data_IF_122817835435
#
_entry.id   IF_122817835435
#
_cell.length_a   1.000
_cell.length_b   1.000
_cell.length_c   1.000
_cell.angle_alpha   90.00
_cell.angle_beta   90.00
_cell.angle_gamma   90.00
#
_symmetry.space_group_name_H-M   'P 1'
#
loop_
_entity.id
_entity.type
_entity.pdbx_description
1 polymer ?
#
# COMPACT_ATOMS: atom_id res chain seq x y z
N UNK A 1 -11.06 2.74 13.50
CA UNK A 1 -9.68 2.75 14.02
C UNK A 1 -8.87 1.37 13.83
N UNK A 2 -9.43 0.26 13.31
CA UNK A 2 -9.00 -1.56 13.39
C UNK A 2 -8.76 -2.17 11.99
N UNK A 3 -7.30 -1.44 11.46
CA UNK A 3 -6.33 -2.37 10.17
C UNK A 3 -5.33 -3.01 10.55
N UNK A 4 -4.99 -2.78 11.62
CA UNK A 4 -3.60 -3.54 12.12
C UNK A 4 -4.16 -4.75 12.91
N UNK A 5 -4.06 -6.07 11.90
CA UNK A 5 -4.26 -7.36 12.19
C UNK A 5 -3.03 -7.82 13.13
N UNK A 6 -2.59 -7.99 14.45
CA UNK A 6 -1.72 -8.54 14.45
C UNK A 6 -1.95 -10.16 15.01
N UNK A 7 -1.59 -11.13 13.62
CA UNK A 7 -2.05 -12.13 13.72
C UNK A 7 -0.86 -12.69 14.61
N UNK A 8 -0.96 -12.48 15.87
CA UNK A 8 0.39 -13.36 16.80
C UNK A 8 0.40 -14.89 17.22
N UNK A 9 1.24 -15.22 16.08
CA UNK A 9 1.34 -16.51 16.32
C UNK A 9 2.61 -16.57 16.99
N UNK A 10 2.30 -17.51 18.57
CA UNK A 10 3.60 -17.15 19.57
C UNK A 10 4.94 -17.55 19.25
N UNK A 11 5.89 -17.08 20.52
CA UNK A 11 7.03 -17.67 20.85
C UNK A 11 6.71 -19.20 20.90
N UNK A 12 7.94 -20.03 20.50
CA UNK A 12 8.15 -21.42 20.75
C UNK A 12 9.19 -21.95 21.18
N UNK A 13 9.73 -21.24 21.88
CA UNK A 13 11.73 -21.53 21.56
C UNK A 13 12.36 -22.96 21.92
N UNK A 14 10.99 -23.89 22.05
CA UNK A 14 10.98 -25.34 21.88
C UNK A 14 11.03 -26.22 21.84
N UNK A 15 10.28 -26.04 20.43
CA UNK A 15 9.97 -27.36 19.29
C UNK A 15 10.87 -27.94 19.09
N UNK A 16 10.78 -28.91 18.65
CA UNK A 16 11.92 -30.06 17.68
C UNK A 16 11.75 -30.01 16.84
N UNK A 17 13.01 -30.13 15.88
CA UNK A 17 12.90 -29.84 14.42
C UNK A 17 12.39 -30.12 13.74
N UNK A 18 11.56 -31.27 14.03
CA UNK A 18 10.58 -32.42 13.45
C UNK A 18 8.94 -31.26 13.63
N UNK A 19 8.68 -30.85 14.62
CA UNK A 19 7.54 -30.21 14.99
C UNK A 19 7.18 -28.98 14.45
N UNK A 20 8.61 -28.44 13.95
CA UNK A 20 9.10 -27.04 13.10
C UNK A 20 8.60 -26.99 11.66
N UNK A 21 9.03 -28.35 11.09
CA UNK A 21 8.86 -28.74 9.84
C UNK A 21 7.39 -29.15 9.43
N UNK A 22 6.88 -29.72 10.31
CA UNK A 22 5.26 -29.73 10.43
C UNK A 22 4.43 -28.17 10.26
N UNK A 23 4.98 -27.57 11.42
CA UNK A 23 4.04 -26.48 11.59
C UNK A 23 4.37 -25.33 9.87
N UNK A 24 5.54 -25.84 9.99
CA UNK A 24 5.85 -24.52 8.03
C UNK A 24 5.10 -25.41 7.17
N UNK A 25 5.37 -26.47 7.24
CA UNK A 25 4.12 -27.05 5.75
C UNK A 25 2.68 -26.91 5.78
N UNK A 26 2.16 -26.69 6.58
CA UNK A 26 0.71 -26.81 6.75
C UNK A 26 0.34 -24.65 6.36
N UNK A 27 1.45 -23.45 6.66
CA UNK A 27 1.26 -22.52 6.18
C UNK A 27 1.78 -21.86 4.47
N UNK A 28 2.15 -22.76 3.71
CA UNK A 28 2.62 -22.20 2.68
C UNK A 28 1.44 -22.05 1.30
N UNK A 29 0.29 -22.01 1.54
CA UNK A 29 -0.62 -22.53 0.40
C UNK A 29 -0.78 -20.66 -0.32
N UNK A 30 -0.01 -19.82 0.23
CA UNK A 30 -0.48 -18.62 0.00
C UNK A 30 0.87 -17.56 -0.37
N UNK A 31 1.95 -18.18 0.53
CA UNK A 31 3.30 -17.40 -0.09
C UNK A 31 4.37 -18.35 -1.40
N UNK A 32 4.45 -16.68 -2.04
CA UNK A 32 5.29 -17.01 -2.79
C UNK A 32 6.64 -17.36 -3.05
N UNK A 33 6.98 -16.89 -1.53
CA UNK A 33 8.93 -16.45 -0.60
C UNK A 33 8.44 -17.45 0.26
N UNK A 34 8.85 -18.37 0.17
CA UNK A 34 8.77 -19.65 1.57
C UNK A 34 9.27 -18.76 3.11
N UNK A 35 8.85 -17.75 3.50
CA UNK A 35 9.28 -17.01 4.32
C UNK A 35 9.35 -17.24 5.71
N UNK A 36 8.54 -17.69 6.43
CA UNK A 36 8.48 -18.59 7.78
C UNK A 36 9.73 -19.43 7.36
N UNK A 37 9.05 -20.61 6.61
CA UNK A 37 10.22 -21.97 6.46
C UNK A 37 11.78 -20.93 6.74
N UNK A 38 12.19 -19.78 6.01
CA UNK A 38 13.68 -19.31 5.85
C UNK A 38 13.66 -18.42 6.88
N UNK A 39 12.78 -18.11 7.45
CA UNK A 39 13.34 -17.60 9.13
C UNK A 39 13.61 -18.54 10.15
N UNK A 40 12.76 -19.53 10.18
CA UNK A 40 13.19 -20.91 11.13
C UNK A 40 14.41 -21.76 10.43
N UNK A 41 14.85 -21.39 9.32
CA UNK A 41 15.95 -22.43 8.91
C UNK A 41 16.98 -21.13 9.44
N UNK A 42 16.68 -19.91 9.55
CA UNK A 42 18.01 -19.08 10.41
C UNK A 42 17.74 -18.76 11.79
N UNK A 43 17.04 -18.63 12.14
CA UNK A 43 17.15 -18.29 13.84
C UNK A 43 16.20 -19.37 14.69
N UNK A 44 15.70 -20.60 13.91
CA UNK A 44 15.59 -22.00 14.66
C UNK A 44 14.32 -22.08 15.53
N UNK A 45 13.65 -20.72 15.40
CA UNK A 45 12.34 -20.76 15.85
C UNK A 45 11.01 -19.98 15.36
N UNK A 46 10.01 -20.08 15.55
CA UNK A 46 8.52 -19.39 15.18
C UNK A 46 9.31 -18.09 15.04
N UNK A 47 8.66 -17.29 14.27
CA UNK A 47 8.50 -15.76 14.38
C UNK A 47 7.42 -15.03 14.89
N UNK A 48 7.51 -14.10 14.98
CA UNK A 48 6.04 -13.12 15.50
C UNK A 48 5.68 -13.04 14.43
N UNK A 49 4.52 -12.36 13.68
CA UNK A 49 3.89 -12.12 12.39
C UNK A 49 3.27 -11.04 13.03
N UNK A 50 3.58 -9.68 11.94
CA UNK A 50 3.09 -8.59 11.58
C UNK A 50 2.77 -8.12 10.37
N UNK A 51 1.43 -7.78 10.39
CA UNK A 51 1.03 -7.96 8.77
C UNK A 51 0.70 -6.52 8.77
N UNK A 52 0.58 -5.68 7.65
CA UNK A 52 -0.19 -4.48 7.11
C UNK A 52 -0.07 -3.97 6.43
N UNK A 53 -1.16 -2.93 5.88
CA UNK A 53 -1.68 -2.08 4.81
C UNK A 53 -1.83 -0.91 5.11
N UNK A 54 -2.00 -0.19 4.12
CA UNK A 54 -2.42 1.15 4.29
C UNK A 54 -3.82 1.34 4.78
N UNK A 55 -3.98 2.41 5.66
CA UNK A 55 -5.61 1.86 6.48
C UNK A 55 -6.24 3.02 5.58
N UNK A 56 -5.87 3.36 4.94
CA UNK A 56 -6.80 4.60 3.11
C UNK A 56 -7.11 3.14 2.19
N UNK A 57 -7.89 3.02 1.70
CA UNK A 57 -8.22 2.09 0.64
C UNK A 57 -7.83 1.70 -0.65
N UNK A 58 -7.22 3.47 -0.84
CA UNK A 58 -6.55 3.58 -2.28
C UNK A 58 -4.89 3.66 -1.79
N UNK A 59 -4.95 3.68 -0.77
CA UNK A 59 -3.50 3.96 -0.66
C UNK A 59 -1.98 2.93 -0.40
N UNK A 60 -1.46 3.03 -1.21
CA UNK A 60 -0.35 1.86 -1.52
C UNK A 60 0.84 2.39 -1.22
N UNK A 61 2.20 1.49 -0.93
CA UNK A 61 3.25 2.21 0.34
C UNK A 61 4.40 1.82 -1.36
N UNK A 62 5.23 3.34 -1.33
CA UNK A 62 6.26 3.60 -2.26
C UNK A 62 7.43 2.64 -2.20
N UNK A 63 7.35 1.52 -2.97
CA UNK A 63 8.83 0.56 -2.49
C UNK A 63 10.23 1.18 -2.66
N UNK A 64 10.24 2.05 -3.34
CA UNK A 64 11.95 2.33 -3.22
C UNK A 64 12.08 3.27 -2.06
N UNK A 65 11.21 4.15 -2.13
CA UNK A 65 11.13 5.32 -0.44
C UNK A 65 11.47 4.26 0.62
N UNK A 66 11.02 3.01 0.81
CA UNK A 66 10.76 1.94 1.55
C UNK A 66 12.06 1.24 1.63
N UNK A 67 12.82 1.13 0.59
CA UNK A 67 14.22 0.23 0.33
C UNK A 67 15.48 1.59 0.61
N UNK A 68 14.95 2.60 0.08
CA UNK A 68 15.92 3.90 0.82
C UNK A 68 16.09 3.75 2.44
N UNK A 69 14.71 3.44 2.49
CA UNK A 69 14.45 4.26 4.51
C UNK A 69 15.07 3.16 5.11
N UNK A 70 15.04 1.39 4.91
CA UNK A 70 15.51 0.57 5.11
C UNK A 70 17.17 0.15 4.95
N UNK A 71 17.43 0.45 4.05
CA UNK A 71 19.50 0.67 3.69
C UNK A 71 19.99 1.93 4.28
N UNK A 72 19.03 3.20 4.96
CA UNK A 72 19.79 4.09 5.33
C UNK A 72 19.42 3.67 7.06
N UNK A 73 18.33 3.65 7.53
CA UNK A 73 18.19 3.57 8.81
C UNK A 73 18.58 2.43 9.80
N UNK A 74 18.04 0.66 8.26
CA UNK A 74 18.66 -0.31 9.53
C UNK A 74 20.03 -1.13 8.15
N UNK A 75 20.66 0.06 7.89
CA UNK A 75 22.56 -0.42 7.20
C UNK A 75 21.88 -2.18 6.11
N UNK A 76 20.52 -1.87 5.46
CA UNK A 76 20.00 -2.71 4.98
C UNK A 76 21.11 -3.19 3.16
N UNK A 77 21.12 -4.41 3.33
CA UNK A 77 21.82 -4.80 2.29
C UNK A 77 20.84 -5.28 0.66
N UNK A 78 20.71 -4.74 0.26
CA UNK A 78 20.01 -5.03 -1.16
C UNK A 78 20.36 -6.20 -1.92
N UNK A 79 21.64 -6.17 -1.59
CA UNK A 79 21.95 -7.77 -2.57
C UNK A 79 21.83 -9.30 -1.81
N UNK A 80 21.28 -9.46 -0.30
CA UNK A 80 21.09 -10.41 0.45
C UNK A 80 19.30 -10.66 0.21
N UNK A 81 19.16 -9.64 -0.88
CA UNK A 81 17.14 -10.20 -0.77
C UNK A 81 16.97 -11.39 -1.90
N UNK A 82 15.97 -12.11 -1.32
CA UNK A 82 15.23 -13.04 -1.91
C UNK A 82 14.31 -12.24 -3.00
N UNK A 83 14.03 -12.70 -4.10
CA UNK A 83 13.64 -11.70 -5.15
C UNK A 83 12.97 -12.67 -5.80
N UNK A 84 11.96 -12.42 -6.52
CA UNK A 84 10.84 -13.18 -7.49
C UNK A 84 10.79 -12.30 -8.20
N UNK A 85 11.38 -12.20 -9.56
CA UNK A 85 10.88 -11.31 -10.53
C UNK A 85 9.89 -11.45 -11.57
N UNK A 86 9.78 -10.66 -11.65
CA UNK A 86 8.53 -10.50 -13.15
C UNK A 86 8.82 -9.62 -14.39
N UNK A 87 9.05 -9.95 -15.63
CA UNK A 87 8.83 -9.19 -16.68
C UNK A 87 7.76 -8.18 -16.73
N UNK A 88 7.77 -6.69 -17.07
CA UNK A 88 7.03 -6.10 -17.15
C UNK A 88 6.69 -5.67 -18.49
N UNK A 89 5.78 -6.38 -19.44
CA UNK A 89 5.44 -6.30 -21.11
C UNK A 89 5.92 -4.77 -21.58
N UNK A 90 5.29 -3.91 -20.79
CA UNK A 90 4.89 -2.18 -21.07
C UNK A 90 6.62 -1.68 -20.98
N UNK A 91 7.05 -1.44 -20.17
CA UNK A 91 8.21 -0.79 -19.75
C UNK A 91 9.79 -1.85 -20.31
N UNK A 92 9.12 -2.70 -20.20
CA UNK A 92 10.58 -3.71 -20.76
C UNK A 92 11.56 -4.30 -19.70
N UNK A 93 10.72 -3.94 -18.45
CA UNK A 93 12.09 -4.39 -17.39
C UNK A 93 11.92 -5.40 -16.17
N UNK A 94 12.34 -6.24 -16.02
CA UNK A 94 12.44 -7.18 -14.75
C UNK A 94 12.40 -6.06 -13.85
N UNK A 95 11.15 -6.65 -12.60
CA UNK A 95 11.22 -6.05 -11.22
C UNK A 95 10.78 -7.24 -10.43
N UNK A 96 11.09 -6.61 -9.10
CA UNK A 96 11.19 -8.27 -7.61
C UNK A 96 9.30 -8.17 -7.50
N UNK A 97 8.98 -8.80 -8.00
CA UNK A 97 7.51 -8.75 -7.86
C UNK A 97 6.67 -9.68 -6.56
N UNK A 98 7.93 -10.20 -5.92
CA UNK A 98 7.93 -10.48 -4.54
C UNK A 98 8.90 -10.12 -4.19
N UNK A 99 9.56 -9.49 -2.72
CA UNK A 99 10.82 -9.26 -2.18
C UNK A 99 10.86 -10.15 -0.54
N UNK A 100 11.79 -10.57 -0.08
CA UNK A 100 11.91 -10.86 1.38
C UNK A 100 13.48 -10.03 1.27
N UNK A 101 13.34 -9.32 2.42
CA UNK A 101 14.80 -8.65 2.83
C UNK A 101 15.38 -9.07 4.45
N UNK A 102 16.05 -9.59 4.38
CA UNK A 102 16.76 -10.07 6.19
C UNK A 102 17.34 -9.02 6.55
N UNK A 103 16.76 -8.26 7.54
CA UNK A 103 17.62 -7.07 8.04
C UNK A 103 18.88 -7.95 8.77
N UNK A 104 19.03 -9.01 9.16
CA UNK A 104 19.22 -9.53 10.34
C UNK A 104 18.47 -9.38 11.56
N UNK A 105 19.34 -9.65 12.54
CA UNK A 105 19.00 -10.19 14.37
C UNK A 105 17.71 -10.25 14.28
N UNK A 106 17.03 -10.91 13.75
CA UNK A 106 15.71 -11.84 13.65
C UNK A 106 14.54 -11.09 13.34
N UNK A 107 14.38 -10.37 11.74
CA UNK A 107 14.26 -9.15 11.82
C UNK A 107 14.02 -9.88 10.26
N UNK A 108 13.02 -10.12 9.55
CA UNK A 108 12.47 -10.38 8.03
C UNK A 108 11.35 -9.94 7.39
N UNK A 109 11.35 -9.03 6.36
CA UNK A 109 10.24 -8.29 5.61
C UNK A 109 10.22 -8.79 4.15
N UNK A 110 8.42 -8.96 4.61
CA UNK A 110 8.36 -9.98 2.97
C UNK A 110 7.06 -8.66 2.39
N UNK A 111 7.27 -8.24 1.01
CA UNK A 111 6.84 -7.26 0.22
C UNK A 111 6.00 -8.37 -0.58
N UNK A 112 4.72 -8.20 -0.31
CA UNK A 112 3.03 -8.32 -0.99
C UNK A 112 2.67 -7.97 -1.63
N UNK A 113 2.41 -8.44 -3.28
CA UNK A 113 1.45 -7.31 -4.18
C UNK A 113 2.08 -6.12 -5.49
N UNK A 114 3.41 -6.41 -5.08
CA UNK A 114 4.48 -5.63 -5.90
C UNK A 114 3.81 -5.17 -7.61
N UNK A 115 3.90 -4.01 -7.63
CA UNK A 115 3.54 -3.66 -9.56
C UNK A 115 4.13 -2.05 -9.69
N UNK A 116 4.00 -2.51 -11.11
CA UNK A 116 4.05 -0.83 -11.19
C UNK A 116 2.39 -0.22 -11.63
N UNK A 117 2.20 1.31 -11.14
CA UNK A 117 1.23 1.91 -11.35
C UNK A 117 1.90 3.02 -12.01
N UNK A 118 0.89 3.86 -13.50
CA UNK A 118 1.04 5.23 -14.14
C UNK A 118 -0.15 6.03 -13.40
N UNK A 119 -1.29 5.39 -13.00
CA UNK A 119 -1.90 6.08 -12.70
C UNK A 119 -2.16 6.54 -11.13
N UNK A 120 -1.51 7.21 -10.53
CA UNK A 120 -0.71 7.65 -8.92
C UNK A 120 -0.83 9.40 -8.73
N UNK A 121 -1.39 9.30 -7.40
CA UNK A 121 -1.40 10.24 -7.11
C UNK A 121 -0.71 10.27 -6.08
N UNK A 122 0.34 11.51 -6.12
CA UNK A 122 2.14 11.35 -5.16
C UNK A 122 2.19 12.82 -4.09
N UNK A 123 1.25 12.86 -3.00
CA UNK A 123 1.38 13.84 -1.95
C UNK A 123 2.87 13.98 -1.61
N UNK A 124 3.39 13.05 -1.64
CA UNK A 124 4.88 13.46 -1.22
C UNK A 124 6.12 13.72 -2.40
N UNK A 125 5.51 13.95 -3.51
CA UNK A 125 6.21 14.75 -4.76
C UNK A 125 7.71 13.53 -5.01
N UNK A 126 7.67 12.32 -4.50
CA UNK A 126 8.48 11.08 -5.16
C UNK A 126 8.82 10.95 -6.34
N UNK A 127 10.01 11.00 -6.80
CA UNK A 127 10.40 10.77 -8.51
C UNK A 127 9.34 9.06 -9.12
N UNK A 128 9.38 9.73 -10.05
CA UNK A 128 9.03 8.52 -10.78
C UNK A 128 9.51 7.43 -10.62
N UNK A 129 9.55 6.16 -11.15
CA UNK A 129 10.67 5.11 -11.06
C UNK A 129 10.61 4.58 -12.36
N UNK A 130 10.36 4.48 -13.28
CA UNK A 130 10.61 4.10 -14.44
C UNK A 130 9.70 4.95 -15.51
N UNK A 131 10.07 4.16 -17.34
CA UNK A 131 9.19 5.28 -17.75
C UNK A 131 7.51 5.33 -17.67
N UNK A 132 7.15 6.56 -18.41
CA UNK A 132 5.49 6.83 -18.73
C UNK A 132 5.30 6.89 -16.68
N UNK A 133 5.76 7.86 -16.22
CA UNK A 133 5.68 8.40 -15.18
C UNK A 133 5.04 6.85 -13.58
N UNK A 134 5.77 5.98 -14.02
CA UNK A 134 5.28 4.85 -13.51
C UNK A 134 6.11 4.10 -11.94
N UNK A 135 5.42 4.32 -10.98
CA UNK A 135 5.80 4.11 -9.74
C UNK A 135 5.69 2.45 -9.62
N UNK A 136 6.69 2.26 -8.69
CA UNK A 136 6.80 0.83 -7.98
C UNK A 136 6.14 0.43 -6.53
N UNK A 137 4.99 -0.13 -6.38
CA UNK A 137 3.71 0.41 -5.33
C UNK A 137 3.57 -1.09 -5.23
N UNK A 138 3.34 -1.37 -3.60
CA UNK A 138 3.39 -2.31 -2.78
C UNK A 138 1.99 -2.13 -1.84
N UNK A 139 0.84 -3.58 -1.71
CA UNK A 139 -0.49 -3.87 -1.40
C UNK A 139 -0.17 -3.58 0.05
N UNK A 140 1.02 -4.90 0.66
CA UNK A 140 0.71 -4.90 1.90
C UNK A 140 2.32 -5.41 2.62
N UNK A 141 2.76 -5.59 3.51
CA UNK A 141 3.87 -5.90 4.18
C UNK A 141 3.65 -6.53 5.16
N UNK A 142 4.56 -7.86 5.34
CA UNK A 142 4.64 -9.01 6.49
C UNK A 142 5.82 -9.03 7.36
N UNK A 143 6.30 -8.72 8.55
CA UNK A 143 7.11 -8.44 9.30
C UNK A 143 7.20 -9.65 9.82
N UNK A 144 8.17 -10.50 9.95
CA UNK A 144 8.36 -11.55 10.90
C UNK A 144 9.65 -11.11 11.44
N UNK A 145 9.26 -11.43 12.94
CA UNK A 145 10.41 -11.48 13.91
C UNK A 145 10.30 -12.19 15.11
N UNK A 146 11.70 -11.83 15.74
CA UNK A 146 11.42 -12.22 17.43
C UNK A 146 11.05 -11.31 18.31
N UNK A 147 10.32 -11.77 19.54
CA UNK A 147 9.26 -11.65 20.12
C UNK A 147 10.06 -10.15 21.13
N UNK A 148 11.26 -10.39 21.41
CA UNK A 148 12.25 -9.07 21.54
C UNK A 148 12.03 -7.69 20.65
N UNK A 149 11.46 -7.98 19.50
CA UNK A 149 12.00 -6.93 18.62
C UNK A 149 10.32 -6.37 18.30
N UNK A 150 9.71 -6.22 18.78
CA UNK A 150 8.01 -6.10 19.13
C UNK A 150 7.95 -4.68 18.95
N UNK A 151 8.44 -3.88 19.95
CA UNK A 151 8.59 -2.37 20.15
C UNK A 151 9.00 -1.78 18.87
N UNK A 152 10.33 -2.21 18.68
CA UNK A 152 11.00 -1.85 17.33
C UNK A 152 10.63 -2.15 15.86
N UNK A 153 9.40 -3.42 16.05
CA UNK A 153 8.77 -3.26 14.57
C UNK A 153 7.26 -2.38 14.64
N UNK A 154 7.03 -2.40 15.93
CA UNK A 154 5.90 -1.02 15.57
C UNK A 154 6.34 0.06 15.44
N UNK A 155 7.26 0.52 15.91
CA UNK A 155 8.09 2.06 15.06
C UNK A 155 8.27 1.90 14.04
N UNK A 156 9.04 0.90 13.53
CA UNK A 156 9.19 0.62 11.99
C UNK A 156 8.14 0.89 11.01
N UNK A 157 6.92 0.44 11.82
CA UNK A 157 5.69 0.27 11.24
C UNK A 157 5.17 1.42 10.51
N UNK A 158 5.10 2.22 11.79
CA UNK A 158 4.60 3.66 12.06
C UNK A 158 5.71 4.32 10.87
N UNK A 159 6.99 4.76 10.80
CA UNK A 159 7.50 4.82 10.06
C UNK A 159 7.42 4.70 8.51
N UNK A 160 7.48 3.65 8.14
CA UNK A 160 7.27 2.72 6.31
C UNK A 160 5.94 3.39 6.21
N UNK A 161 4.89 3.45 6.80
CA UNK A 161 3.72 3.92 6.90
C UNK A 161 3.47 5.69 6.30
N UNK A 162 4.41 6.25 6.15
CA UNK A 162 4.35 7.74 5.73
C UNK A 162 5.11 7.23 4.26
N UNK A 163 5.38 6.41 3.62
CA UNK A 163 5.97 6.22 2.14
C UNK A 163 4.81 5.92 1.26
N UNK A 164 3.43 6.73 1.42
CA UNK A 164 2.68 6.20 0.62
C UNK A 164 2.07 7.19 -1.08
N UNK A 165 1.54 6.43 -1.41
CA UNK A 165 1.08 7.12 -2.65
C UNK A 165 -0.65 6.86 -2.93
N UNK A 166 -1.43 7.64 -3.57
CA UNK A 166 -2.64 7.09 -4.06
C UNK A 166 -3.02 6.49 -5.52
N UNK A 167 -3.40 5.40 -5.33
CA UNK A 167 -4.24 5.03 -6.81
C UNK A 167 -5.38 6.81 -7.50
N UNK A 168 -4.98 6.65 -8.38
CA UNK A 168 -6.00 7.36 -9.10
C UNK A 168 -7.31 7.09 -9.14
N UNK A 169 -8.15 8.00 -8.42
CA UNK A 169 -9.62 7.43 -8.82
C UNK A 169 -10.07 8.48 -10.34
N UNK A 170 -10.47 7.55 -11.53
CA UNK A 170 -11.10 8.11 -12.47
C UNK A 170 -12.44 8.76 -12.25
N UNK A 171 -13.44 9.50 -12.52
CA UNK A 171 -14.63 10.15 -12.72
C UNK A 171 -14.36 9.00 -14.23
N UNK A 172 -15.99 8.51 -14.78
CA UNK A 172 -16.59 8.48 -15.69
C UNK A 172 -17.34 9.15 -16.41
N UNK A 173 -16.98 10.61 -17.03
CA UNK A 173 -18.35 11.16 -17.71
C UNK A 173 -18.40 10.49 -19.01
N UNK A 174 -19.63 9.80 -19.26
CA UNK A 174 -20.53 9.48 -20.72
C UNK A 174 -20.69 10.30 -21.39
N UNK A 175 -20.28 10.91 -22.65
CA UNK A 175 -20.70 11.81 -23.75
C UNK A 175 -21.61 11.10 -24.90
N UNK A 176 -22.81 11.85 -24.97
CA UNK A 176 -23.50 11.53 -26.03
C UNK A 176 -22.87 11.61 -27.13
N UNK A 177 -22.48 10.73 -28.64
CA UNK A 177 -21.68 10.93 -29.67
C UNK A 177 -22.50 10.52 -30.62
N UNK A 178 -22.26 11.27 -32.21
CA UNK A 178 -22.99 11.08 -33.11
C UNK A 178 -22.32 10.51 -34.27
N UNK A 179 -22.22 9.36 -34.58
CA UNK A 179 -21.58 8.95 -35.93
C UNK A 179 -21.71 9.74 -37.25
N UNK A 180 -20.97 9.51 -38.12
CA UNK A 180 -21.17 9.38 -39.59
C UNK A 180 -22.10 9.24 -40.35
N UNK A 181 -22.82 8.07 -40.05
CA UNK A 181 -24.48 7.42 -40.16
C UNK A 181 -25.31 8.04 -39.43
N UNK A 182 -25.49 9.08 -38.48
CA UNK A 182 -26.59 9.66 -37.66
C UNK A 182 -27.21 8.32 -36.43
N UNK A 183 -26.27 7.31 -36.72
CA UNK A 183 -26.44 6.96 -35.16
C UNK A 183 -25.65 7.18 -34.16
N UNK A 184 -26.51 7.60 -32.75
CA UNK A 184 -25.92 8.01 -31.13
C UNK A 184 -25.19 6.55 -30.81
N UNK A 185 -24.00 7.15 -29.96
CA UNK A 185 -23.06 6.35 -29.18
C UNK A 185 -22.80 6.82 -28.03
N UNK A 186 -22.53 5.95 -27.07
CA UNK A 186 -21.82 6.52 -25.75
C UNK A 186 -19.96 6.82 -25.67
N UNK A 187 -19.33 7.71 -25.14
CA UNK A 187 -17.63 7.70 -25.49
C UNK A 187 -17.75 8.55 -23.80
N UNK A 188 -16.95 7.46 -23.20
CA UNK A 188 -16.13 7.34 -22.01
C UNK A 188 -15.25 8.80 -21.87
N UNK A 189 -15.21 9.70 -21.09
CA UNK A 189 -13.86 10.16 -21.20
C UNK A 189 -13.21 10.04 -19.25
N UNK A 190 -12.38 9.79 -19.16
CA UNK A 190 -11.87 9.55 -17.79
C UNK A 190 -11.43 10.97 -17.53
N UNK A 191 -11.49 11.66 -16.66
CA UNK A 191 -11.16 12.35 -15.75
C UNK A 191 -10.67 12.07 -14.12
N UNK A 192 -9.58 12.45 -14.39
CA UNK A 192 -8.83 12.25 -13.40
C UNK A 192 -9.11 12.89 -11.81
N UNK A 193 -9.85 12.44 -10.74
CA UNK A 193 -10.02 12.85 -9.56
C UNK A 193 -8.95 13.83 -8.99
N UNK A 194 -9.17 15.67 -9.08
CA UNK A 194 -8.56 15.91 -8.15
C UNK A 194 -8.02 15.33 -6.99
N UNK A 195 -6.83 15.77 -6.35
CA UNK A 195 -5.91 15.24 -5.28
C UNK A 195 -6.32 16.73 -4.38
N UNK A 196 -7.68 16.65 -3.31
CA UNK A 196 -7.40 18.01 -2.73
C UNK A 196 -6.52 17.83 -1.02
N UNK A 197 -5.54 18.16 -1.33
CA UNK A 197 -4.81 18.49 -0.41
C UNK A 197 -5.18 19.58 0.73
N UNK A 198 -5.00 20.66 -0.03
CA UNK A 198 -5.48 21.80 0.87
C UNK A 198 -6.72 22.51 0.09
N UNK A 199 -8.09 22.30 1.24
CA UNK A 199 -9.18 22.58 0.12
C UNK A 199 -9.08 24.30 0.73
N UNK A 200 -8.51 25.15 1.29
CA UNK A 200 -8.89 26.15 1.64
C UNK A 200 -7.86 26.95 0.48
N UNK A 201 -6.77 26.17 -0.09
CA UNK A 201 -6.09 26.57 -0.80
C UNK A 201 -6.43 26.42 -2.55
N UNK A 202 -7.07 25.53 -2.79
CA UNK A 202 -8.54 25.22 -4.04
C UNK A 202 -9.43 26.13 -3.91
N UNK A 203 -10.34 26.45 -2.91
CA UNK A 203 -11.06 26.89 -2.69
C UNK A 203 -11.39 27.93 -1.95
N UNK A 204 -10.62 28.23 -1.51
CA UNK A 204 -10.81 29.65 -0.25
C UNK A 204 -11.30 29.34 1.08
N UNK A 205 -11.06 29.89 1.84
CA UNK A 205 -11.28 29.83 3.64
C UNK A 205 -12.93 30.02 3.50
N UNK A 206 -13.67 30.58 2.62
CA UNK A 206 -15.14 30.88 3.03
C UNK A 206 -16.16 29.58 2.68
N UNK A 207 -15.05 28.46 1.60
CA UNK A 207 -15.69 27.39 1.31
C UNK A 207 -15.03 26.27 2.30
N UNK A 208 -14.52 26.21 2.99
CA UNK A 208 -13.93 25.56 4.02
C UNK A 208 -15.18 25.36 4.88
N UNK A 209 -15.43 26.48 5.58
CA UNK A 209 -16.68 26.61 6.67
C UNK A 209 -18.21 26.06 6.66
N UNK A 210 -18.07 26.16 4.76
CA UNK A 210 -19.17 25.53 4.43
C UNK A 210 -19.07 23.77 3.91
N UNK A 211 -17.60 23.21 3.79
CA UNK A 211 -17.48 22.07 3.65
C UNK A 211 -17.77 21.57 5.08
N UNK A 212 -17.04 21.70 6.04
CA UNK A 212 -17.07 21.68 7.41
C UNK A 212 -18.84 21.50 7.92
N UNK A 213 -19.62 22.53 7.20
CA UNK A 213 -20.96 21.95 7.92
C UNK A 213 -21.76 20.81 7.31
N UNK A 214 -21.15 20.77 5.87
CA UNK A 214 -21.74 19.36 5.03
C UNK A 214 -21.35 18.04 5.93
N UNK A 215 -19.93 18.21 6.00
CA UNK A 215 -19.45 16.81 6.94
C UNK A 215 -20.31 16.67 7.78
N UNK A 216 -20.74 17.87 9.34
CA UNK A 216 -20.89 17.71 10.48
C UNK A 216 -22.60 17.20 9.99
N UNK A 217 -23.07 17.52 8.99
CA UNK A 217 -24.74 17.30 8.47
C UNK A 217 -24.73 15.84 8.27
N UNK A 218 -23.84 15.53 7.17
CA UNK A 218 -23.75 13.64 6.81
C UNK A 218 -23.75 12.70 7.92
N UNK A 219 -22.53 13.71 9.06
CA UNK A 219 -21.94 12.25 9.83
C UNK A 219 -23.32 12.18 10.97
N UNK A 220 -24.23 13.39 11.09
CA UNK A 220 -25.56 13.23 11.89
C UNK A 220 -26.35 11.41 11.96
N UNK A 221 -26.35 10.87 13.08
CA UNK A 221 -26.90 9.13 12.68
C UNK A 221 -28.68 9.44 12.75
N UNK A 222 -29.06 10.43 11.92
CA UNK A 222 -30.56 10.53 11.64
C UNK A 222 -30.75 11.58 10.87
N UNK A 223 -29.28 11.93 10.06
CA UNK A 223 -29.82 13.01 9.17
C UNK A 223 -30.40 12.66 7.78
N UNK A 224 -31.47 13.30 7.37
CA UNK A 224 -32.20 12.79 6.14
C UNK A 224 -31.90 13.21 5.03
N UNK A 225 -30.56 14.26 4.89
CA UNK A 225 -30.55 14.86 4.00
C UNK A 225 -29.48 15.96 3.73
N UNK A 226 -29.14 16.70 2.64
CA UNK A 226 -28.35 18.08 2.99
C UNK A 226 -29.27 18.70 1.93
N UNK A 227 -29.61 19.67 1.64
CA UNK A 227 -29.85 20.61 0.84
C UNK A 227 -28.69 21.88 0.72
N UNK A 228 -28.37 21.89 -0.78
CA UNK A 228 -26.93 22.68 -1.24
C UNK A 228 -27.91 24.14 -2.17
N UNK A 229 -27.90 25.32 -1.34
CA UNK A 229 -28.68 26.09 -2.36
C UNK A 229 -27.13 27.04 -2.79
N UNK A 230 -27.13 27.03 -3.80
CA UNK A 230 -25.93 27.87 -4.89
C UNK A 230 -26.58 29.10 -5.26
N UNK A 231 -25.55 29.83 -5.53
CA UNK A 231 -26.31 31.09 -6.40
C UNK A 231 -26.22 30.61 -7.11
N UNK A 232 -26.91 31.63 -8.31
CA UNK A 232 -27.20 31.78 -9.76
C UNK A 232 -26.41 31.24 -10.54
N UNK A 233 -26.12 29.98 -11.29
CA UNK A 233 -25.31 29.64 -12.12
C UNK A 233 -24.74 30.53 -13.44
N UNK A 234 -23.70 31.12 -12.94
CA UNK A 234 -22.92 31.77 -13.99
C UNK A 234 -22.38 30.99 -15.45
#
# INVERSE_FOLDING_TARGET
MSLISNEYVGYFPELSQIVLQKLCANRTQREKIPSVPLFVAHYKTLPCVFKFSHPESNALLHMPSILNYLKNEYGHDLTNDVVLQRYHKKSKQFFAQYRLCNLGNGIIIYFHGVKFMSDIQNPNNYSSDAFDDCFLVISSIAIYYLPEHDIKVQNMVKDLLKYYVFESKFLKLSMICRHQNSAYYLRDIKIKKPMILDLELHYGQNFVKVHEKILNACNKKQGKGIVLLHGIPG
#
